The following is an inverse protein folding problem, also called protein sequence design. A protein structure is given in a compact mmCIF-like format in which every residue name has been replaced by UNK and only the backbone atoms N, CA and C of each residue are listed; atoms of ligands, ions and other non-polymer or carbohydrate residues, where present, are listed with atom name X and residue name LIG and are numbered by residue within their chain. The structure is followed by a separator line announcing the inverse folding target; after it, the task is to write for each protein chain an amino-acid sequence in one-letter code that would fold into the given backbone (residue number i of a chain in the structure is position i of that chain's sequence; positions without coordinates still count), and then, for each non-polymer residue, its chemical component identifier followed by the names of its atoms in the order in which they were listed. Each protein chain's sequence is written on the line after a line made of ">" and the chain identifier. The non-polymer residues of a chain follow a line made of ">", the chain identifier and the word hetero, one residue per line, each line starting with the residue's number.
data_IF_140828896558
#
_entry.id   IF_140828896558
#
_cell.length_a   1.000
_cell.length_b   1.000
_cell.length_c   1.000
_cell.angle_alpha   90.00
_cell.angle_beta   90.00
_cell.angle_gamma   90.00
#
_symmetry.space_group_name_H-M   'P 1'
#
loop_
_entity.id
_entity.type
_entity.pdbx_description
1 polymer ?
#
# COMPACT_ATOMS: atom_id res chain seq x y z
N UNK A 1 0.83 4.53 -18.55
CA UNK A 1 -0.37 4.25 -17.45
C UNK A 1 -0.04 3.69 -16.01
N UNK A 2 -0.61 4.21 -14.97
CA UNK A 2 0.02 4.46 -13.71
C UNK A 2 -0.64 2.96 -12.90
N UNK A 3 -0.52 1.80 -13.30
CA UNK A 3 -1.11 0.70 -13.18
C UNK A 3 -0.07 -0.30 -12.56
N UNK A 4 1.04 0.13 -12.22
CA UNK A 4 2.33 -0.79 -12.22
C UNK A 4 2.38 -1.18 -10.51
N UNK A 5 1.46 -0.40 -9.64
CA UNK A 5 1.27 -1.50 -8.39
C UNK A 5 0.49 -2.83 -8.25
N UNK A 6 -0.22 -2.97 -9.22
CA UNK A 6 -0.88 -4.09 -9.25
C UNK A 6 -0.24 -5.11 -9.70
N UNK A 7 0.75 -5.22 -10.91
CA UNK A 7 1.78 -6.68 -10.88
C UNK A 7 2.83 -6.66 -9.96
N UNK A 8 3.30 -5.42 -9.40
CA UNK A 8 4.15 -5.46 -8.49
C UNK A 8 3.44 -5.90 -7.02
N UNK A 9 2.38 -5.41 -6.58
CA UNK A 9 1.79 -6.10 -5.80
C UNK A 9 1.72 -7.74 -6.18
N UNK A 10 1.21 -8.20 -6.97
CA UNK A 10 1.14 -9.42 -6.98
C UNK A 10 2.41 -10.18 -7.30
N UNK A 11 3.31 -9.74 -7.63
CA UNK A 11 5.06 -10.05 -7.51
C UNK A 11 5.57 -10.65 -5.91
N UNK A 12 4.72 -9.79 -5.11
CA UNK A 12 5.12 -9.63 -3.73
C UNK A 12 4.39 -10.52 -2.62
N UNK A 13 3.29 -10.71 -3.18
CA UNK A 13 2.61 -11.84 -2.66
C UNK A 13 2.91 -13.06 -3.07
N UNK A 14 3.19 -13.36 -4.30
CA UNK A 14 3.37 -14.58 -4.64
C UNK A 14 4.55 -15.05 -4.00
N UNK A 15 6.07 -14.20 -4.01
CA UNK A 15 7.44 -14.39 -3.51
C UNK A 15 7.51 -14.72 -2.09
N UNK A 16 6.21 -14.14 -1.49
CA UNK A 16 6.25 -14.21 0.22
C UNK A 16 5.30 -15.46 0.79
N UNK A 17 4.30 -15.79 -0.34
CA UNK A 17 3.56 -17.39 0.10
C UNK A 17 2.33 -16.24 0.84
N UNK A 18 1.93 -15.19 0.74
CA UNK A 18 0.94 -14.16 1.32
C UNK A 18 -0.43 -13.82 -0.07
N UNK A 19 -1.22 -14.10 0.83
CA UNK A 19 -2.57 -13.30 0.54
C UNK A 19 -2.74 -11.96 0.50
N UNK A 20 -3.91 -11.23 -0.08
CA UNK A 20 -4.47 -9.78 0.56
C UNK A 20 -5.03 -10.09 1.50
N UNK A 21 -5.88 -11.46 2.02
CA UNK A 21 -6.26 -11.63 3.06
C UNK A 21 -5.83 -11.21 4.92
N UNK A 22 -4.43 -12.23 4.46
CA UNK A 22 -3.04 -12.00 5.50
C UNK A 22 -2.63 -10.70 5.61
N UNK A 23 -2.69 -9.87 4.71
CA UNK A 23 -3.03 -7.93 5.18
C UNK A 23 -3.70 -7.74 5.95
N UNK A 24 -3.22 -7.42 7.26
CA UNK A 24 -4.03 -6.30 8.60
C UNK A 24 -4.23 -4.66 7.43
N UNK A 25 -3.64 -4.20 6.95
CA UNK A 25 -2.92 -2.76 6.87
C UNK A 25 -2.23 -2.70 5.50
N UNK A 26 -3.01 -1.44 4.75
CA UNK A 26 -2.16 -0.94 3.29
C UNK A 26 -2.17 0.05 3.62
N UNK A 27 -0.66 0.57 3.03
CA UNK A 27 -0.59 1.71 2.26
C UNK A 27 -0.12 2.13 1.06
N UNK A 28 -0.99 2.58 0.08
CA UNK A 28 -1.14 2.86 -1.59
C UNK A 28 -0.72 4.18 -1.33
N UNK A 29 0.36 4.78 -1.86
CA UNK A 29 0.02 5.89 -2.55
C UNK A 29 -1.25 6.80 -3.47
N UNK A 30 -1.33 7.69 -2.86
CA UNK A 30 -3.10 8.18 -3.66
C UNK A 30 -2.08 8.83 -4.15
N UNK A 31 -1.96 8.91 -5.45
CA UNK A 31 -1.52 10.30 -6.60
C UNK A 31 -2.74 10.82 -7.11
N UNK A 32 -3.57 9.61 -7.69
CA UNK A 32 -4.84 9.73 -7.82
C UNK A 32 -5.71 8.49 -7.29
N UNK A 33 -7.10 8.91 -7.50
CA UNK A 33 -7.93 8.13 -6.48
C UNK A 33 -8.34 7.00 -7.97
N UNK A 34 -8.06 7.11 -8.68
CA UNK A 34 -8.03 5.88 -9.61
C UNK A 34 -7.62 4.93 -10.18
N UNK A 35 -6.28 5.45 -9.54
CA UNK A 35 -5.24 4.40 -9.21
C UNK A 35 -5.16 3.19 -7.95
N UNK A 36 -5.90 3.79 -7.02
CA UNK A 36 -6.18 2.95 -5.74
C UNK A 36 -7.72 2.28 -6.16
N UNK A 37 -8.51 2.79 -6.79
CA UNK A 37 -9.36 1.92 -7.52
C UNK A 37 -9.42 0.62 -8.31
N UNK A 38 -8.28 1.26 -9.33
CA UNK A 38 -8.01 0.33 -10.50
C UNK A 38 -7.26 -0.68 -9.60
N UNK A 39 -5.94 -0.40 -8.50
CA UNK A 39 -5.66 -1.36 -7.95
C UNK A 39 -6.52 -2.31 -6.94
N UNK A 40 -7.46 -2.03 -6.27
CA UNK A 40 -8.62 -2.43 -5.22
C UNK A 40 -8.86 -3.62 -6.10
N UNK A 41 -9.74 -3.31 -7.37
CA UNK A 41 -10.67 -4.09 -8.34
C UNK A 41 -9.62 -4.66 -8.96
N UNK A 42 -8.12 -4.72 -9.33
CA UNK A 42 -7.60 -5.98 -9.82
C UNK A 42 -7.10 -6.97 -8.48
N UNK A 43 -7.17 -6.79 -7.06
CA UNK A 43 -6.38 -7.63 -6.52
C UNK A 43 -7.21 -8.00 -5.07
N UNK A 44 -9.22 -7.52 -5.38
CA UNK A 44 -9.88 -7.58 -4.09
C UNK A 44 -9.46 -7.21 -3.03
N UNK A 45 -8.90 -5.83 -3.09
CA UNK A 45 -8.49 -5.47 -1.96
C UNK A 45 -9.54 -4.57 -0.81
N UNK A 46 -9.51 -5.60 0.44
CA UNK A 46 -10.58 -4.81 1.39
C UNK A 46 -10.26 -3.19 1.47
N UNK A 47 -10.74 -2.41 1.44
CA UNK A 47 -11.17 -1.04 1.39
C UNK A 47 -11.08 -0.46 2.87
N UNK A 48 -11.85 -1.26 3.68
CA UNK A 48 -11.37 -0.87 5.03
C UNK A 48 -9.78 -1.01 5.80
N UNK A 49 -9.52 -1.83 5.24
CA UNK A 49 -7.47 -1.92 5.87
C UNK A 49 -7.35 -0.96 4.79
N UNK A 50 -7.19 0.08 3.63
CA UNK A 50 -6.49 0.83 2.60
C UNK A 50 -6.50 1.87 3.34
N UNK A 51 -5.46 2.66 3.55
CA UNK A 51 -5.27 4.39 3.70
C UNK A 51 -6.42 4.26 5.06
N UNK A 52 -6.40 3.71 6.19
CA UNK A 52 -7.49 3.99 7.19
C UNK A 52 -7.20 5.39 8.16
N UNK A 53 -6.22 6.02 8.33
CA UNK A 53 -5.27 6.67 8.65
C UNK A 53 -5.83 7.90 7.96
N UNK A 54 -5.91 8.05 6.07
CA UNK A 54 -6.34 8.87 4.90
C UNK A 54 -4.60 9.02 4.60
N UNK A 55 -4.81 9.15 3.27
CA UNK A 55 -3.91 9.01 2.36
C UNK A 55 -3.28 10.45 1.86
N UNK A 56 -2.50 10.97 0.35
CA UNK A 56 -1.63 11.47 -0.03
C UNK A 56 -3.25 12.72 -1.07
N UNK A 57 -4.31 12.20 -1.14
CA UNK A 57 -5.34 13.54 -1.37
C UNK A 57 -5.50 14.39 -0.06
N UNK A 58 -5.71 13.79 1.33
CA UNK A 58 -5.63 14.50 2.06
C UNK A 58 -4.51 15.39 3.19
N UNK A 59 -3.59 14.18 2.74
CA UNK A 59 -2.53 14.87 3.84
C UNK A 59 -1.23 15.09 2.70
N UNK A 60 -1.27 15.24 1.65
CA UNK A 60 -0.01 15.74 0.45
C UNK A 60 0.53 14.70 -0.23
N UNK A 61 1.20 14.74 -0.74
CA UNK A 61 2.29 14.11 -1.82
C UNK A 61 3.58 14.86 -1.61
N UNK A 62 4.69 14.37 -0.46
CA UNK A 62 5.94 15.54 -0.72
C UNK A 62 7.22 14.16 -1.58
N UNK A 63 7.05 13.97 -2.28
CA UNK A 63 7.18 12.84 -3.38
C UNK A 63 8.11 11.68 -3.25
N UNK A 64 9.35 12.98 -3.01
CA UNK A 64 10.97 11.47 -2.62
C UNK A 64 10.66 11.09 -0.77
N UNK A 65 9.82 11.86 0.12
CA UNK A 65 9.45 11.75 1.23
C UNK A 65 7.74 11.09 1.49
N UNK A 66 7.00 10.72 0.23
CA UNK A 66 6.16 9.96 0.54
C UNK A 66 6.32 8.39 1.18
N UNK A 67 7.05 7.76 0.47
CA UNK A 67 7.42 6.50 0.97
C UNK A 67 7.52 6.16 2.45
N UNK A 68 8.40 7.14 3.11
CA UNK A 68 8.72 7.10 4.57
C UNK A 68 7.93 7.57 4.93
N UNK A 69 6.51 8.33 5.05
CA UNK A 69 5.63 8.87 5.64
C UNK A 69 4.45 7.75 5.60
N UNK A 70 4.74 7.06 4.75
CA UNK A 70 3.57 5.72 4.33
C UNK A 70 4.05 4.59 5.05
N UNK A 71 5.40 4.55 5.15
CA UNK A 71 5.90 3.02 5.93
C UNK A 71 5.92 3.49 7.63
N UNK A 72 6.42 5.06 8.35
CA UNK A 72 5.43 5.05 9.33
C UNK A 72 4.19 5.51 9.92
N UNK A 73 3.16 5.47 8.92
CA UNK A 73 2.24 6.02 9.03
C UNK A 73 1.13 3.99 9.66
N UNK A 74 2.12 3.21 8.33
CA UNK A 74 1.58 1.89 8.73
C UNK A 74 2.19 1.29 10.27
N UNK A 75 3.32 1.15 10.22
CA UNK A 75 4.12 0.99 11.29
C UNK A 75 3.52 1.34 12.81
N UNK A 76 2.81 2.43 12.98
CA UNK A 76 2.09 3.06 13.76
C UNK A 76 0.76 2.31 14.32
N UNK A 77 0.38 2.28 12.80
CA UNK A 77 -0.82 1.71 12.75
C UNK A 77 -0.99 0.30 13.49
N UNK A 78 -0.19 -0.70 12.55
CA UNK A 78 -0.05 -2.15 13.09
C UNK A 78 0.28 -2.11 14.73
N UNK A 79 1.19 -1.53 15.10
CA UNK A 79 1.38 -1.23 16.72
C UNK A 79 -0.06 -1.15 17.54
N UNK A 80 -0.89 -0.01 16.84
CA UNK A 80 -1.80 0.40 17.36
C UNK A 80 -3.22 -0.95 17.57
N UNK A 81 -3.07 -1.32 16.41
CA UNK A 81 -4.21 -2.39 16.50
C UNK A 81 -3.76 -3.58 16.75
N UNK A 82 -2.79 -3.72 16.64
CA UNK A 82 -2.10 -5.59 17.06
C UNK A 82 -1.94 -6.04 15.44
N UNK A 83 -1.92 -5.59 14.70
CA UNK A 83 -1.74 -6.17 13.33
C UNK A 83 -0.70 -6.56 13.26
N UNK A 84 -0.58 -7.55 12.14
CA UNK A 84 0.65 -8.46 12.13
C UNK A 84 1.29 -7.75 10.66
N UNK A 85 0.40 -8.31 9.74
CA UNK A 85 1.57 -7.89 8.10
C UNK A 85 0.92 -6.69 7.34
N UNK A 86 1.72 -6.07 7.32
CA UNK A 86 1.59 -4.69 6.49
C UNK A 86 1.72 -4.62 5.12
N UNK A 87 1.45 -4.25 4.06
CA UNK A 87 1.95 -4.03 2.64
C UNK A 87 1.50 -2.02 2.12
N UNK A 88 2.97 -1.84 1.98
CA UNK A 88 3.20 -0.37 1.12
C UNK A 88 3.24 -1.14 -0.33
N UNK A 89 2.72 0.15 -1.04
CA UNK A 89 2.62 0.04 -2.16
C UNK A 89 2.95 1.60 -2.88
N UNK A 90 3.50 1.60 -4.07
CA UNK A 90 3.28 3.38 -4.71
C UNK A 90 3.27 3.14 -6.84
N UNK A 91 2.79 4.16 -7.18
CA UNK A 91 3.17 4.03 -8.69
C UNK A 91 4.09 5.58 -8.93
N UNK A 92 5.33 5.02 -9.85
CA UNK A 92 6.70 6.04 -9.96
C UNK A 92 6.68 6.36 -11.26
N UNK A 93 7.29 6.93 -11.88
CA UNK A 93 7.38 7.97 -12.82
C UNK A 93 8.25 6.82 -13.62
N UNK A 94 7.93 6.44 -14.99
CA UNK A 94 8.48 5.51 -16.25
C UNK A 94 7.58 4.10 -15.94
N UNK A 95 6.38 4.09 -15.31
CA UNK A 95 5.67 2.99 -15.26
C UNK A 95 5.91 1.86 -14.18
N UNK A 96 6.89 2.44 -13.33
CA UNK A 96 7.51 1.40 -12.12
C UNK A 96 6.08 1.72 -10.84
N UNK A 97 6.91 0.59 -10.13
CA UNK A 97 5.96 0.75 -8.53
C UNK A 97 7.11 -0.16 -7.74
N UNK A 98 7.47 0.39 -6.25
CA UNK A 98 7.87 -0.48 -5.61
C UNK A 98 6.72 -1.04 -4.41
N UNK A 99 6.55 -2.61 -3.67
CA UNK A 99 6.03 -3.00 -2.75
C UNK A 99 6.68 -3.09 -2.05
N UNK A 100 6.53 -3.28 -0.68
CA UNK A 100 6.98 -3.86 0.44
C UNK A 100 6.40 -3.98 1.51
N UNK A 101 6.36 -5.63 1.98
CA UNK A 101 5.60 -6.44 3.14
C UNK A 101 6.72 -6.35 4.09
N UNK A 102 5.42 -6.01 5.35
CA UNK A 102 6.08 -5.56 6.20
C UNK A 102 5.74 -7.13 7.87
N UNK A 103 6.21 -7.11 8.26
CA UNK A 103 5.17 -7.98 9.71
C UNK A 103 5.66 -7.20 10.92
N UNK A 104 5.03 -7.13 11.66
CA UNK A 104 5.24 -6.55 13.37
C UNK A 104 5.81 -7.72 13.84
N UNK A 105 6.56 -7.16 14.69
CA UNK A 105 7.02 -8.57 15.87
C UNK A 105 6.50 -8.52 17.26
#
# INVERSE_FOLDING_TARGET
>A
MLTAPIPATKRALEKTGLTMADIDLVEINEAFASVVLAWQKELDADLSKVNVNGGAIALGHPLGATGVRLMTTMLNELERTGGRYGLQTMCEGGGQANVTIIERL
#
